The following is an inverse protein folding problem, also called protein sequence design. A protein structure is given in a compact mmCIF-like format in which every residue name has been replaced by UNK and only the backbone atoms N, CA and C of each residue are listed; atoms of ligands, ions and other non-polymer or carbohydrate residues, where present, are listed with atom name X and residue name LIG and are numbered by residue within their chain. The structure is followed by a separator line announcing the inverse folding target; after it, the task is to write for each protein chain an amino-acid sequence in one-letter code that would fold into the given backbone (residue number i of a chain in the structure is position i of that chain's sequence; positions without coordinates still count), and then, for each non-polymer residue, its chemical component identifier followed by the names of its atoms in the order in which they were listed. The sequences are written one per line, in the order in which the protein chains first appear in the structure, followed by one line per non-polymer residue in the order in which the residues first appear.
data_IF_716428208367
#
_entry.id   IF_716428208367
#
_cell.length_a   1.000
_cell.length_b   1.000
_cell.length_c   1.000
_cell.angle_alpha   90.00
_cell.angle_beta   90.00
_cell.angle_gamma   90.00
#
_symmetry.space_group_name_H-M   'P 1'
#
loop_
_entity.id
_entity.type
_entity.pdbx_description
1 polymer ?
#
# COMPACT_ATOMS: atom_id res chain seq x y z
N UNK A 1 -46.29 -39.07 -0.73
CA UNK A 1 -46.03 -37.98 -2.29
C UNK A 1 -44.70 -38.72 -2.68
N UNK A 2 -44.75 -39.54 -3.78
CA UNK A 2 -43.81 -39.79 -4.61
C UNK A 2 -42.44 -39.15 -5.08
N UNK A 3 -41.70 -40.07 -5.14
CA UNK A 3 -40.29 -39.56 -4.92
C UNK A 3 -39.84 -38.57 -6.16
N UNK A 4 -40.56 -38.85 -7.16
CA UNK A 4 -40.71 -38.12 -8.25
C UNK A 4 -40.53 -36.72 -8.18
N UNK A 5 -42.22 -36.48 -7.42
CA UNK A 5 -42.47 -35.18 -7.07
C UNK A 5 -41.72 -34.91 -6.27
N UNK A 6 -40.66 -35.28 -5.00
CA UNK A 6 -39.68 -34.54 -4.33
C UNK A 6 -38.41 -33.93 -5.16
N UNK A 7 -38.31 -34.98 -6.29
CA UNK A 7 -36.86 -34.44 -7.02
C UNK A 7 -37.24 -33.37 -7.93
N UNK A 8 -38.14 -33.15 -8.71
CA UNK A 8 -38.47 -32.57 -9.56
C UNK A 8 -39.11 -31.11 -9.15
N UNK A 9 -39.98 -31.28 -7.63
CA UNK A 9 -39.31 -30.03 -6.64
C UNK A 9 -38.93 -29.55 -6.54
N UNK A 10 -37.76 -29.93 -5.59
CA UNK A 10 -36.46 -29.77 -5.09
C UNK A 10 -35.73 -29.02 -6.12
N UNK A 11 -35.40 -29.71 -7.60
CA UNK A 11 -35.01 -28.87 -8.46
C UNK A 11 -35.49 -27.73 -8.93
N UNK A 12 -36.88 -27.77 -9.26
CA UNK A 12 -37.48 -26.52 -9.26
C UNK A 12 -37.74 -25.20 -8.42
N UNK A 13 -37.36 -25.60 -7.02
CA UNK A 13 -36.54 -24.63 -5.74
C UNK A 13 -35.59 -24.45 -6.13
N UNK A 14 -34.48 -25.08 -6.14
CA UNK A 14 -33.49 -24.97 -6.00
C UNK A 14 -32.86 -23.49 -7.26
N UNK A 15 -33.30 -23.96 -8.43
CA UNK A 15 -33.11 -22.99 -9.52
C UNK A 15 -33.99 -21.64 -9.19
N UNK A 16 -35.05 -22.10 -8.62
CA UNK A 16 -35.72 -20.63 -8.32
C UNK A 16 -34.98 -19.85 -7.20
N UNK A 17 -34.88 -20.75 -5.88
CA UNK A 17 -33.50 -20.00 -5.14
C UNK A 17 -32.67 -19.03 -5.76
N UNK A 18 -31.65 -19.72 -6.78
CA UNK A 18 -30.52 -19.26 -7.25
C UNK A 18 -31.11 -18.28 -8.36
N UNK A 19 -32.14 -18.04 -8.64
CA UNK A 19 -32.37 -16.92 -9.75
C UNK A 19 -32.87 -15.48 -8.78
N UNK A 20 -34.19 -16.12 -7.74
CA UNK A 20 -34.27 -14.68 -6.29
C UNK A 20 -32.50 -13.92 -6.10
N UNK A 21 -31.64 -14.94 -5.53
CA UNK A 21 -30.93 -14.32 -5.20
C UNK A 21 -30.18 -13.49 -5.88
N UNK A 22 -29.73 -14.00 -7.36
CA UNK A 22 -29.16 -13.31 -8.70
C UNK A 22 -29.97 -12.48 -9.10
N UNK A 23 -31.33 -12.24 -9.06
CA UNK A 23 -32.17 -11.47 -9.16
C UNK A 23 -31.65 -10.17 -8.55
N UNK A 24 -31.45 -10.10 -7.53
CA UNK A 24 -31.35 -9.78 -6.11
C UNK A 24 -30.11 -8.71 -6.70
N UNK A 25 -28.97 -9.57 -6.64
CA UNK A 25 -27.65 -8.99 -7.07
C UNK A 25 -27.45 -8.19 -8.24
N UNK A 26 -28.46 -8.28 -9.13
CA UNK A 26 -28.30 -7.51 -10.68
C UNK A 26 -29.71 -6.32 -10.07
N UNK A 27 -30.60 -6.23 -9.01
CA UNK A 27 -31.08 -4.99 -9.19
C UNK A 27 -30.19 -3.63 -8.60
N UNK A 28 -28.67 -4.21 -7.53
CA UNK A 28 -27.92 -3.41 -7.01
C UNK A 28 -26.81 -3.43 -8.10
N UNK A 29 -26.17 -4.32 -8.94
CA UNK A 29 -25.69 -4.21 -9.84
C UNK A 29 -25.88 -4.68 -11.58
N UNK A 30 -26.69 -3.69 -11.99
CA UNK A 30 -26.97 -3.41 -13.18
C UNK A 30 -26.11 -3.65 -14.46
N UNK A 31 -24.98 -2.82 -13.82
CA UNK A 31 -23.52 -2.83 -14.66
C UNK A 31 -23.17 -4.41 -15.61
N UNK A 32 -23.28 -5.35 -14.32
CA UNK A 32 -23.23 -6.74 -15.34
C UNK A 32 -24.36 -7.63 -15.72
N UNK A 33 -24.79 -7.27 -16.83
CA UNK A 33 -25.87 -8.50 -17.66
C UNK A 33 -25.79 -9.70 -17.33
N UNK A 34 -24.50 -10.78 -17.00
CA UNK A 34 -24.51 -12.08 -16.77
C UNK A 34 -25.47 -12.23 -15.13
N UNK A 35 -25.55 -11.72 -14.52
CA UNK A 35 -26.51 -12.08 -13.20
C UNK A 35 -28.26 -12.10 -13.72
N UNK A 36 -28.64 -11.15 -14.77
CA UNK A 36 -29.94 -11.81 -15.17
C UNK A 36 -30.07 -12.54 -16.24
N UNK A 37 -29.24 -12.48 -17.03
CA UNK A 37 -29.13 -13.81 -18.23
C UNK A 37 -28.87 -14.96 -17.28
N UNK A 38 -28.19 -15.50 -16.04
CA UNK A 38 -28.42 -16.07 -15.05
C UNK A 38 -29.47 -16.66 -14.74
N UNK A 39 -30.18 -15.19 -14.57
CA UNK A 39 -31.64 -15.54 -13.39
C UNK A 39 -32.61 -15.92 -14.83
N UNK A 40 -32.75 -15.50 -15.92
CA UNK A 40 -33.36 -16.39 -16.85
C UNK A 40 -33.37 -17.27 -17.20
N UNK A 41 -31.89 -17.86 -16.97
CA UNK A 41 -31.98 -19.34 -17.22
C UNK A 41 -32.32 -20.34 -16.21
N UNK A 42 -31.90 -19.66 -15.14
CA UNK A 42 -32.36 -20.26 -13.61
C UNK A 42 -33.99 -20.92 -13.71
N UNK A 43 -34.66 -19.66 -13.49
CA UNK A 43 -36.09 -19.21 -13.99
C UNK A 43 -36.46 -20.45 -15.11
N UNK A 44 -35.97 -19.95 -16.05
CA UNK A 44 -36.66 -20.98 -17.01
C UNK A 44 -35.78 -23.14 -16.81
N UNK A 45 -35.01 -22.89 -16.03
CA UNK A 45 -34.96 -24.55 -15.71
C UNK A 45 -35.91 -24.96 -14.95
N UNK A 46 -36.53 -23.82 -14.13
CA UNK A 46 -36.82 -24.32 -12.80
C UNK A 46 -38.71 -24.46 -13.51
N UNK A 47 -39.02 -23.72 -14.59
CA UNK A 47 -40.36 -24.01 -15.28
C UNK A 47 -40.14 -25.19 -16.48
N UNK A 48 -39.00 -25.28 -16.65
CA UNK A 48 -39.12 -26.91 -17.56
C UNK A 48 -39.17 -27.75 -16.28
N UNK A 49 -38.69 -27.83 -15.39
CA UNK A 49 -38.76 -29.20 -14.26
C UNK A 49 -40.34 -29.06 -13.55
N UNK A 50 -40.78 -27.60 -13.61
CA UNK A 50 -42.36 -27.75 -13.51
C UNK A 50 -43.25 -28.78 -14.72
N UNK A 51 -42.98 -28.23 -15.73
CA UNK A 51 -43.13 -28.72 -17.24
C UNK A 51 -43.75 -30.03 -16.78
N UNK A 52 -42.18 -30.86 -16.69
CA UNK A 52 -41.96 -32.32 -17.04
C UNK A 52 -42.76 -32.56 -16.10
N UNK A 53 -42.34 -32.24 -14.51
CA UNK A 53 -43.30 -32.86 -13.48
C UNK A 53 -44.60 -33.31 -13.76
N UNK A 54 -45.26 -32.28 -14.46
CA UNK A 54 -46.39 -32.10 -14.97
C UNK A 54 -47.09 -33.16 -15.54
N UNK A 55 -46.15 -33.40 -17.23
CA UNK A 55 -46.39 -34.03 -17.90
C UNK A 55 -46.38 -35.06 -17.43
N UNK A 56 -45.00 -35.90 -16.83
CA UNK A 56 -44.89 -37.29 -15.67
C UNK A 56 -46.32 -37.68 -15.42
N UNK A 57 -47.14 -36.54 -14.40
CA UNK A 57 -48.38 -37.07 -13.95
C UNK A 57 -49.58 -36.67 -15.36
N UNK A 58 -50.02 -36.51 -16.15
CA UNK A 58 -50.61 -35.71 -17.10
C UNK A 58 -51.28 -37.13 -17.50
N UNK A 59 -52.75 -36.97 -17.17
CA UNK A 59 -53.56 -38.44 -17.02
C UNK A 59 -54.41 -38.89 -18.70
N UNK A 60 -54.23 -37.29 -19.23
CA UNK A 60 -55.06 -37.08 -20.62
C UNK A 60 -53.88 -36.88 -22.03
N UNK A 61 -54.09 -37.08 -22.87
CA UNK A 61 -53.79 -36.70 -23.77
C UNK A 61 -53.60 -35.33 -24.41
N UNK A 62 -54.93 -34.54 -24.67
CA UNK A 62 -54.81 -32.81 -24.35
C UNK A 62 -54.21 -32.57 -23.38
N UNK A 63 -54.07 -32.89 -22.19
CA UNK A 63 -53.38 -32.28 -21.38
C UNK A 63 -51.85 -32.48 -21.35
N UNK A 64 -51.20 -33.41 -21.72
CA UNK A 64 -49.85 -33.95 -22.13
C UNK A 64 -49.57 -32.87 -23.13
N UNK A 65 -50.51 -32.72 -24.75
CA UNK A 65 -50.01 -32.19 -25.67
C UNK A 65 -50.25 -30.60 -25.61
N UNK A 66 -50.93 -30.22 -24.46
CA UNK A 66 -51.08 -28.58 -24.08
C UNK A 66 -49.67 -28.44 -23.11
N UNK A 67 -48.82 -29.01 -22.21
CA UNK A 67 -47.85 -29.07 -21.75
C UNK A 67 -46.39 -29.01 -22.40
N UNK A 68 -46.74 -30.36 -23.29
CA UNK A 68 -45.91 -29.98 -24.29
C UNK A 68 -45.52 -28.99 -25.45
N UNK A 69 -46.74 -28.32 -25.80
CA UNK A 69 -46.42 -27.37 -26.71
C UNK A 69 -45.93 -26.17 -25.90
N UNK A 70 -46.52 -26.07 -24.74
CA UNK A 70 -45.91 -24.81 -23.61
C UNK A 70 -44.16 -24.88 -23.21
N UNK A 71 -44.13 -26.39 -23.13
CA UNK A 71 -42.41 -26.28 -22.98
C UNK A 71 -41.62 -25.83 -23.42
N UNK A 72 -41.33 -25.38 -24.88
CA UNK A 72 -40.47 -25.03 -25.80
C UNK A 72 -40.61 -23.41 -25.61
N UNK A 73 -41.63 -23.01 -24.29
CA UNK A 73 -41.30 -21.28 -24.40
C UNK A 73 -39.96 -21.29 -23.64
N UNK A 74 -40.19 -21.74 -21.66
CA UNK A 74 -38.74 -21.91 -21.42
C UNK A 74 -37.61 -22.27 -22.02
N UNK A 75 -37.94 -23.66 -22.45
CA UNK A 75 -36.55 -24.12 -23.30
C UNK A 75 -35.85 -23.01 -24.47
N UNK A 76 -36.92 -22.20 -24.91
CA UNK A 76 -36.29 -21.27 -25.91
C UNK A 76 -35.75 -19.79 -25.23
N UNK A 77 -36.13 -19.19 -23.48
CA UNK A 77 -35.35 -18.52 -22.63
C UNK A 77 -34.18 -19.14 -22.49
N UNK A 78 -34.07 -20.43 -21.92
CA UNK A 78 -33.04 -21.27 -21.49
C UNK A 78 -31.89 -21.02 -22.11
N UNK A 79 -32.21 -21.12 -23.59
CA UNK A 79 -31.67 -21.62 -24.60
C UNK A 79 -30.57 -20.10 -25.23
N UNK A 80 -31.48 -19.26 -25.19
CA UNK A 80 -31.07 -17.74 -25.34
C UNK A 80 -30.17 -17.18 -24.57
N UNK A 81 -30.71 -17.19 -23.29
CA UNK A 81 -29.93 -16.99 -21.96
C UNK A 81 -28.70 -17.32 -21.82
N UNK A 82 -28.77 -18.60 -21.95
CA UNK A 82 -27.03 -19.60 -21.72
C UNK A 82 -26.19 -19.21 -23.33
N UNK A 83 -26.88 -19.02 -24.30
CA UNK A 83 -25.67 -18.25 -25.59
C UNK A 83 -25.50 -17.18 -25.28
N UNK A 84 -26.03 -16.45 -24.51
CA UNK A 84 -25.68 -14.19 -23.73
C UNK A 84 -25.14 -14.74 -23.00
N UNK A 85 -25.23 -15.57 -21.85
CA UNK A 85 -24.28 -15.74 -20.91
C UNK A 85 -22.95 -15.60 -21.44
N UNK A 86 -22.95 -17.47 -22.06
CA UNK A 86 -21.37 -17.38 -22.67
C UNK A 86 -20.63 -16.58 -22.73
N UNK A 87 -21.40 -15.54 -24.46
CA UNK A 87 -20.93 -14.37 -24.75
C UNK A 87 -20.21 -13.49 -23.83
N UNK A 88 -21.35 -13.20 -23.01
CA UNK A 88 -21.23 -11.74 -22.31
C UNK A 88 -19.80 -12.20 -21.08
N UNK A 89 -20.42 -13.54 -20.27
CA UNK A 89 -19.60 -13.61 -18.92
C UNK A 89 -18.16 -14.49 -19.42
N UNK A 90 -18.22 -15.17 -20.21
CA UNK A 90 -17.02 -15.57 -20.88
C UNK A 90 -16.19 -15.21 -22.03
N UNK A 91 -17.06 -14.03 -22.44
CA UNK A 91 -16.01 -13.58 -23.60
C UNK A 91 -16.08 -13.95 -24.86
N UNK A 92 -16.74 -15.32 -25.11
CA UNK A 92 -16.13 -16.54 -25.85
C UNK A 92 -17.79 -17.02 -26.78
N UNK A 93 -17.37 -17.92 -27.75
CA UNK A 93 -17.94 -18.16 -28.62
C UNK A 93 -18.57 -17.71 -30.05
N UNK A 94 -18.18 -17.89 -31.00
CA UNK A 94 -18.43 -17.23 -32.37
C UNK A 94 -19.78 -16.46 -32.77
N UNK A 95 -19.69 -14.95 -33.27
CA UNK A 95 -21.08 -14.50 -33.33
C UNK A 95 -21.88 -15.17 -34.22
N UNK A 96 -21.38 -15.83 -35.01
CA UNK A 96 -22.24 -16.31 -36.33
C UNK A 96 -22.95 -17.14 -35.65
N UNK A 97 -22.45 -18.37 -34.84
CA UNK A 97 -22.91 -19.55 -34.26
C UNK A 97 -24.10 -19.20 -33.22
N UNK A 98 -24.01 -18.16 -32.30
CA UNK A 98 -24.85 -17.57 -31.66
C UNK A 98 -26.35 -17.18 -31.87
N UNK A 99 -26.18 -16.35 -33.59
CA UNK A 99 -26.85 -15.88 -34.07
C UNK A 99 -27.71 -17.30 -35.35
N UNK A 100 -26.82 -17.95 -35.29
CA UNK A 100 -27.82 -19.03 -36.13
C UNK A 100 -28.13 -19.47 -34.80
N UNK A 101 -28.31 -20.25 -33.60
CA UNK A 101 -28.62 -21.21 -32.69
C UNK A 101 -30.08 -19.78 -32.52
N UNK A 102 -29.82 -18.48 -32.35
CA UNK A 102 -31.36 -17.86 -32.20
C UNK A 102 -31.66 -17.72 -32.93
N UNK A 103 -31.65 -17.68 -34.38
CA UNK A 103 -32.55 -17.52 -35.05
C UNK A 103 -33.15 -18.89 -35.62
N UNK A 104 -32.97 -20.35 -35.33
CA UNK A 104 -32.87 -21.44 -35.76
C UNK A 104 -34.16 -21.68 -34.42
N UNK A 105 -33.75 -21.59 -33.06
CA UNK A 105 -34.32 -21.94 -31.91
C UNK A 105 -35.81 -21.08 -32.04
N UNK A 106 -35.66 -19.40 -32.43
CA UNK A 106 -36.84 -18.63 -32.43
C UNK A 106 -37.94 -19.49 -33.61
N UNK A 107 -37.13 -20.11 -34.75
CA UNK A 107 -38.31 -20.56 -35.80
C UNK A 107 -38.75 -21.85 -35.72
N UNK A 108 -37.93 -23.11 -34.50
CA UNK A 108 -38.30 -23.81 -33.87
C UNK A 108 -39.64 -23.43 -32.82
N UNK A 109 -39.53 -22.52 -32.20
CA UNK A 109 -40.75 -21.77 -31.25
C UNK A 109 -41.85 -21.30 -32.10
N UNK A 110 -41.56 -20.77 -32.81
CA UNK A 110 -43.10 -20.34 -34.29
C UNK A 110 -43.55 -21.31 -34.97
N UNK A 111 -42.73 -22.71 -35.62
CA UNK A 111 -43.22 -23.66 -36.16
C UNK A 111 -44.00 -24.45 -34.97
N UNK A 112 -43.83 -24.51 -33.91
CA UNK A 112 -44.15 -25.43 -32.61
C UNK A 112 -45.67 -24.96 -32.18
N UNK A 113 -45.80 -23.86 -32.24
CA UNK A 113 -46.98 -22.62 -32.55
C UNK A 113 -48.09 -23.18 -33.49
N UNK A 114 -47.67 -22.76 -34.73
CA UNK A 114 -47.72 -23.19 -36.15
C UNK A 114 -48.83 -25.08 -36.42
N UNK A 115 -48.22 -26.00 -35.67
CA UNK A 115 -48.25 -27.31 -35.44
C UNK A 115 -49.27 -27.69 -34.64
N UNK A 116 -50.45 -28.54 -35.21
CA UNK A 116 -51.70 -28.75 -34.49
C UNK A 116 -50.95 -29.23 -33.05
N UNK A 117 -50.17 -30.14 -32.98
CA UNK A 117 -49.58 -30.76 -31.32
C UNK A 117 -48.12 -30.33 -31.17
N UNK A 118 -47.10 -30.13 -31.47
CA UNK A 118 -45.78 -29.86 -31.71
C UNK A 118 -44.99 -29.99 -32.62
N UNK A 119 -44.01 -29.17 -32.28
CA UNK A 119 -42.69 -29.47 -33.60
C UNK A 119 -41.93 -31.10 -33.57
N UNK A 120 -42.30 -31.56 -32.53
CA UNK A 120 -42.40 -32.75 -31.92
C UNK A 120 -42.51 -34.15 -32.27
N UNK A 121 -44.14 -33.63 -32.01
CA UNK A 121 -44.90 -35.25 -32.90
C UNK A 121 -46.07 -34.38 -33.59
N UNK A 122 -46.57 -35.49 -34.76
CA UNK A 122 -47.55 -35.01 -35.51
C UNK A 122 -48.47 -35.17 -34.87
N UNK A 123 -49.00 -36.29 -34.63
CA UNK A 123 -50.26 -36.65 -33.67
C UNK A 123 -49.69 -37.36 -32.61
N UNK A 124 -50.41 -37.26 -31.07
CA UNK A 124 -50.06 -38.43 -29.81
C UNK A 124 -51.38 -38.96 -30.10
N UNK A 125 -51.79 -40.43 -30.00
CA UNK A 125 -52.49 -41.29 -30.39
C UNK A 125 -53.33 -41.49 -28.36
N UNK A 126 -51.61 -41.94 -27.55
CA UNK A 126 -52.25 -42.51 -26.47
C UNK A 126 -50.90 -42.08 -25.36
N UNK A 127 -51.95 -42.01 -24.47
CA UNK A 127 -50.07 -41.86 -23.25
C UNK A 127 -50.26 -43.34 -22.50
N UNK A 128 -49.03 -44.13 -22.04
CA UNK A 128 -48.66 -44.98 -21.83
C UNK A 128 -48.35 -44.61 -19.85
N UNK A 129 -48.95 -45.43 -19.27
CA UNK A 129 -48.70 -44.75 -17.50
C UNK A 129 -47.44 -46.01 -17.68
N UNK A 130 -46.59 -46.07 -16.93
CA UNK A 130 -45.14 -47.21 -16.98
C UNK A 130 -44.83 -47.30 -14.89
N UNK A 131 -44.84 -47.62 -14.75
CA UNK A 131 -44.18 -48.28 -13.32
C UNK A 131 -42.53 -47.80 -13.43
N UNK A 132 -42.15 -46.74 -12.97
CA UNK A 132 -41.02 -46.09 -12.58
C UNK A 132 -40.56 -45.97 -11.27
N UNK A 133 -39.62 -46.57 -10.61
CA UNK A 133 -39.08 -46.67 -9.31
C UNK A 133 -40.34 -46.47 -8.31
N UNK A 134 -41.71 -47.11 -8.61
CA UNK A 134 -42.40 -47.32 -7.81
C UNK A 134 -43.48 -46.03 -7.71
N UNK A 135 -43.38 -45.23 -8.67
CA UNK A 135 -44.43 -44.31 -9.39
C UNK A 135 -44.73 -44.59 -10.22
N UNK A 136 -46.16 -44.12 -10.70
CA UNK A 136 -46.51 -44.40 -12.28
C UNK A 136 -46.56 -43.19 -13.16
N UNK A 137 -45.55 -42.79 -14.33
CA UNK A 137 -45.23 -42.02 -14.81
C UNK A 137 -46.06 -42.28 -15.88
N UNK A 138 -45.88 -40.71 -17.01
CA UNK A 138 -47.23 -40.92 -18.19
C UNK A 138 -46.23 -40.72 -19.61
N UNK A 139 -46.58 -41.29 -20.28
CA UNK A 139 -45.73 -41.09 -21.74
C UNK A 139 -46.16 -41.15 -22.81
N UNK A 140 -45.79 -40.15 -23.71
CA UNK A 140 -46.59 -40.35 -25.06
C UNK A 140 -46.80 -41.29 -26.06
N UNK A 141 -47.71 -41.87 -26.35
CA UNK A 141 -46.94 -42.64 -27.78
C UNK A 141 -48.22 -41.89 -28.47
N UNK A 142 -47.57 -41.68 -29.89
CA UNK A 142 -47.53 -41.19 -31.22
C UNK A 142 -46.36 -41.39 -32.38
N UNK A 143 -46.77 -40.32 -33.02
CA UNK A 143 -46.08 -40.52 -34.64
C UNK A 143 -44.84 -39.22 -34.39
N UNK A 144 -43.96 -39.48 -34.31
CA UNK A 144 -42.86 -38.25 -35.16
C UNK A 144 -43.17 -36.98 -35.76
N UNK A 145 -43.16 -35.25 -35.80
CA UNK A 145 -43.09 -34.70 -36.51
C UNK A 145 -41.58 -35.10 -37.14
N UNK A 146 -41.36 -34.81 -38.46
CA UNK A 146 -40.24 -34.58 -38.84
C UNK A 146 -39.21 -33.82 -38.95
N UNK A 147 -40.52 -32.49 -38.79
CA UNK A 147 -39.86 -31.03 -38.77
C UNK A 147 -38.92 -31.00 -36.98
N UNK A 148 -39.23 -31.97 -36.49
CA UNK A 148 -38.60 -32.13 -34.80
C UNK A 148 -37.39 -32.12 -35.39
N UNK A 149 -36.39 -32.46 -36.41
CA UNK A 149 -34.79 -32.58 -36.90
C UNK A 149 -34.45 -30.91 -36.74
N UNK A 150 -35.03 -29.83 -36.58
CA UNK A 150 -34.76 -28.84 -36.62
C UNK A 150 -34.21 -28.64 -35.50
N UNK A 151 -35.27 -28.97 -34.49
CA UNK A 151 -35.04 -29.07 -32.95
C UNK A 151 -33.32 -29.29 -32.40
N UNK A 152 -33.29 -30.81 -33.52
CA UNK A 152 -31.93 -31.78 -33.03
C UNK A 152 -30.75 -30.89 -33.86
N UNK A 153 -30.74 -30.02 -35.40
CA UNK A 153 -29.58 -28.99 -35.26
C UNK A 153 -29.64 -27.88 -34.65
N UNK A 154 -30.56 -27.55 -33.64
CA UNK A 154 -30.19 -26.41 -33.04
C UNK A 154 -29.36 -26.99 -32.17
N UNK A 155 -29.70 -28.58 -31.18
CA UNK A 155 -28.95 -28.47 -30.11
C UNK A 155 -27.81 -29.15 -30.72
N UNK A 156 -27.25 -29.89 -32.19
CA UNK A 156 -25.92 -30.03 -32.35
C UNK A 156 -25.49 -28.12 -32.72
N UNK A 157 -25.97 -27.17 -32.96
CA UNK A 157 -25.29 -25.35 -33.04
C UNK A 157 -25.00 -25.57 -31.44
N UNK A 158 -25.54 -25.86 -30.46
CA UNK A 158 -25.21 -25.93 -28.97
C UNK A 158 -24.28 -26.72 -28.34
N UNK A 159 -24.60 -27.67 -29.10
CA UNK A 159 -23.14 -28.56 -28.46
C UNK A 159 -21.44 -28.08 -29.32
N UNK A 160 -21.38 -27.62 -30.72
CA UNK A 160 -20.78 -26.67 -31.54
C UNK A 160 -20.01 -25.36 -31.02
N UNK A 161 -21.32 -24.63 -30.54
CA UNK A 161 -21.18 -23.66 -29.78
C UNK A 161 -19.85 -23.73 -28.70
N UNK A 162 -20.43 -24.64 -27.58
CA UNK A 162 -20.16 -24.73 -26.33
C UNK A 162 -18.71 -25.29 -26.59
N UNK A 163 -18.66 -26.26 -27.01
CA UNK A 163 -16.75 -27.06 -27.16
C UNK A 163 -16.22 -25.90 -28.17
N UNK A 164 -16.69 -25.06 -28.56
CA UNK A 164 -15.72 -23.98 -29.38
C UNK A 164 -15.71 -23.01 -28.27
N UNK A 165 -16.57 -22.25 -27.53
CA UNK A 165 -16.62 -21.49 -26.49
C UNK A 165 -15.32 -22.17 -25.52
N UNK A 166 -15.82 -23.70 -24.85
CA UNK A 166 -14.58 -24.13 -24.16
C UNK A 166 -13.34 -24.01 -24.67
N UNK A 167 -12.81 -24.26 -25.73
CA UNK A 167 -11.49 -24.10 -26.37
C UNK A 167 -11.27 -22.97 -26.48
N UNK A 168 -12.30 -21.85 -26.60
CA UNK A 168 -11.29 -20.71 -26.95
C UNK A 168 -11.07 -19.98 -25.66
N UNK A 169 -11.80 -20.37 -24.31
CA UNK A 169 -11.84 -20.04 -22.68
C UNK A 169 -10.31 -20.75 -22.47
N UNK A 170 -9.94 -21.90 -22.67
CA UNK A 170 -8.96 -22.73 -22.73
C UNK A 170 -7.84 -21.84 -22.95
N UNK A 171 -7.61 -21.54 -24.18
CA UNK A 171 -6.57 -21.30 -24.60
C UNK A 171 -6.38 -19.71 -24.34
N UNK A 172 -7.25 -19.47 -23.92
CA UNK A 172 -7.15 -17.69 -23.09
C UNK A 172 -6.09 -17.89 -21.24
N UNK A 173 -5.80 -19.78 -20.82
CA UNK A 173 -5.65 -20.11 -19.93
C UNK A 173 -6.05 -19.77 -18.38
N UNK A 174 -7.82 -19.34 -19.09
CA UNK A 174 -8.47 -19.74 -17.98
C UNK A 174 -9.44 -21.00 -17.92
N UNK A 175 -8.13 -22.14 -17.66
CA UNK A 175 -8.94 -23.67 -17.42
C UNK A 175 -9.75 -23.74 -16.57
N UNK A 176 -9.89 -23.07 -15.88
CA UNK A 176 -11.30 -23.44 -14.59
C UNK A 176 -12.86 -22.82 -14.81
N UNK A 177 -12.31 -22.05 -15.47
CA UNK A 177 -14.18 -21.41 -16.17
C UNK A 177 -14.23 -22.11 -17.20
N UNK A 178 -13.23 -22.71 -18.30
CA UNK A 178 -13.10 -23.51 -19.34
C UNK A 178 -14.04 -24.85 -19.27
N UNK A 179 -13.43 -25.72 -18.29
CA UNK A 179 -14.11 -26.86 -17.42
C UNK A 179 -15.25 -26.80 -16.96
N UNK A 180 -15.17 -25.57 -15.90
CA UNK A 180 -16.86 -25.77 -15.11
C UNK A 180 -17.84 -25.50 -16.08
N UNK A 181 -17.97 -24.13 -16.41
CA UNK A 181 -19.28 -23.91 -17.11
C UNK A 181 -18.78 -24.39 -18.70
N UNK A 182 -18.10 -24.26 -19.65
CA UNK A 182 -17.78 -25.02 -20.98
C UNK A 182 -17.50 -26.68 -20.98
N UNK A 183 -17.18 -27.45 -20.07
CA UNK A 183 -17.68 -28.67 -19.49
C UNK A 183 -18.71 -29.24 -19.17
N UNK A 184 -19.36 -28.28 -18.18
CA UNK A 184 -20.62 -28.38 -17.97
C UNK A 184 -21.66 -28.62 -19.17
N UNK A 185 -21.66 -27.42 -19.66
CA UNK A 185 -22.44 -26.92 -20.95
C UNK A 185 -22.18 -27.96 -21.99
N UNK A 186 -21.44 -28.14 -22.50
CA UNK A 186 -21.17 -29.32 -23.40
C UNK A 186 -21.45 -30.83 -22.94
N UNK A 187 -21.65 -31.31 -22.01
CA UNK A 187 -22.24 -32.58 -21.01
C UNK A 187 -23.57 -32.21 -21.42
N UNK A 188 -23.97 -31.18 -20.74
CA UNK A 188 -25.71 -30.80 -21.16
C UNK A 188 -25.86 -31.14 -22.08
N UNK A 189 -25.45 -30.36 -23.57
CA UNK A 189 -25.77 -30.41 -24.95
C UNK A 189 -25.82 -32.06 -25.14
N UNK A 190 -24.33 -33.10 -24.80
CA UNK A 190 -24.59 -34.23 -24.80
C UNK A 190 -26.06 -34.81 -24.20
N UNK A 191 -26.31 -35.12 -23.10
CA UNK A 191 -27.44 -35.51 -22.48
C UNK A 191 -28.60 -35.06 -22.62
N UNK A 192 -28.86 -33.98 -23.49
CA UNK A 192 -29.86 -33.40 -24.15
C UNK A 192 -30.68 -33.91 -25.25
N UNK A 193 -29.55 -34.74 -25.79
CA UNK A 193 -29.92 -36.02 -26.85
C UNK A 193 -30.46 -36.91 -26.61
N UNK A 194 -30.81 -37.01 -25.42
CA UNK A 194 -31.70 -38.12 -24.77
C UNK A 194 -33.11 -37.96 -24.82
N UNK A 195 -33.77 -36.54 -25.24
CA UNK A 195 -34.81 -36.39 -25.36
C UNK A 195 -35.72 -36.85 -26.94
N UNK A 196 -34.92 -36.49 -28.03
CA UNK A 196 -35.09 -36.48 -29.57
C UNK A 196 -34.95 -38.54 -29.93
N UNK A 197 -33.64 -39.14 -29.14
CA UNK A 197 -33.64 -40.51 -28.40
C UNK A 197 -35.17 -41.53 -28.60
N UNK A 198 -35.95 -40.65 -27.15
CA UNK A 198 -36.95 -41.04 -26.67
C UNK A 198 -37.86 -40.51 -27.61
N UNK A 199 -38.17 -39.36 -27.99
CA UNK A 199 -39.50 -39.33 -29.18
C UNK A 199 -39.12 -40.15 -30.52
N UNK A 200 -37.82 -40.79 -31.14
CA UNK A 200 -38.29 -41.34 -31.94
C UNK A 200 -38.07 -43.00 -31.75
N UNK A 201 -37.88 -43.27 -30.65
CA UNK A 201 -38.83 -44.90 -30.06
C UNK A 201 -37.21 -45.44 -30.13
N UNK A 202 -35.88 -44.81 -29.86
CA UNK A 202 -34.69 -45.63 -30.17
C UNK A 202 -34.68 -45.78 -28.54
N UNK A 203 -34.65 -45.11 -27.31
CA UNK A 203 -34.80 -45.13 -26.13
C UNK A 203 -35.99 -45.36 -25.23
N UNK A 204 -36.27 -46.17 -24.33
CA UNK A 204 -37.01 -45.69 -23.24
C UNK A 204 -37.24 -44.62 -22.29
N UNK A 205 -38.73 -43.87 -22.31
CA UNK A 205 -38.27 -43.15 -21.37
C UNK A 205 -38.16 -43.78 -19.74
N UNK A 206 -37.65 -42.63 -18.70
CA UNK A 206 -38.16 -41.49 -18.98
C UNK A 206 -37.47 -40.13 -19.70
N UNK A 207 -38.25 -38.93 -19.75
CA UNK A 207 -37.67 -38.04 -20.03
C UNK A 207 -37.16 -37.02 -18.95
N UNK A 208 -36.10 -36.75 -18.84
CA UNK A 208 -34.78 -35.64 -17.85
C UNK A 208 -34.37 -34.49 -18.36
N UNK A 209 -34.66 -33.56 -19.32
CA UNK A 209 -34.56 -32.31 -19.95
C UNK A 209 -34.14 -31.17 -18.45
N UNK A 210 -34.52 -31.45 -17.54
CA UNK A 210 -34.70 -30.29 -16.52
C UNK A 210 -33.13 -30.29 -15.73
N UNK A 211 -32.81 -32.01 -15.31
CA UNK A 211 -31.64 -31.96 -15.01
C UNK A 211 -30.37 -32.28 -16.04
N UNK A 212 -30.54 -32.06 -17.41
CA UNK A 212 -29.62 -32.18 -18.50
C UNK A 212 -28.77 -30.48 -18.24
N UNK A 213 -29.54 -29.53 -17.70
CA UNK A 213 -29.22 -28.29 -17.42
C UNK A 213 -29.02 -27.64 -15.73
N UNK A 214 -29.79 -28.88 -15.06
CA UNK A 214 -29.56 -28.30 -14.01
C UNK A 214 -27.74 -28.15 -13.55
N UNK A 215 -27.06 -29.10 -13.83
CA UNK A 215 -25.71 -28.81 -13.77
C UNK A 215 -24.82 -27.77 -14.05
N UNK A 216 -25.59 -27.54 -15.42
CA UNK A 216 -24.63 -26.06 -16.62
C UNK A 216 -25.30 -25.01 -15.14
N UNK A 217 -26.62 -24.96 -14.85
CA UNK A 217 -27.32 -23.43 -14.07
C UNK A 217 -26.33 -23.35 -12.16
N UNK A 218 -25.86 -25.00 -11.88
CA UNK A 218 -25.25 -24.68 -10.72
C UNK A 218 -23.35 -24.15 -11.05
N UNK A 219 -22.79 -24.87 -12.40
CA UNK A 219 -21.91 -24.69 -12.37
C UNK A 219 -21.72 -23.36 -12.62
N UNK A 220 -22.46 -22.21 -13.48
CA UNK A 220 -22.52 -20.95 -13.22
C UNK A 220 -22.90 -20.08 -11.71
N UNK A 221 -23.99 -21.08 -11.41
CA UNK A 221 -23.43 -20.32 -9.91
C UNK A 221 -22.99 -20.39 -9.15
N UNK A 222 -21.86 -21.20 -8.87
CA UNK A 222 -20.52 -21.61 -8.13
C UNK A 222 -19.40 -20.19 -8.50
N UNK A 223 -19.99 -20.30 -10.15
CA UNK A 223 -18.41 -19.36 -10.52
C UNK A 223 -19.05 -18.18 -10.63
N UNK A 224 -20.28 -17.34 -10.68
CA UNK A 224 -20.95 -16.32 -9.88
C UNK A 224 -20.51 -15.96 -8.83
N UNK A 225 -20.96 -17.19 -8.17
CA UNK A 225 -20.91 -16.73 -6.16
C UNK A 225 -19.70 -16.59 -5.64
N UNK A 226 -18.18 -16.92 -6.80
CA UNK A 226 -17.24 -17.04 -6.50
C UNK A 226 -16.47 -15.88 -6.75
N UNK A 227 -16.73 -14.84 -8.03
CA UNK A 227 -16.35 -13.93 -8.13
C UNK A 227 -16.90 -12.58 -7.15
N UNK A 228 -18.26 -13.09 -7.18
CA UNK A 228 -19.34 -12.38 -6.24
C UNK A 228 -17.88 -12.17 -4.62
N UNK A 229 -17.38 -13.37 -4.08
CA UNK A 229 -17.06 -13.71 -3.07
C UNK A 229 -15.48 -13.04 -3.03
N UNK A 230 -14.70 -13.28 -4.05
CA UNK A 230 -13.54 -12.72 -4.72
C UNK A 230 -13.51 -11.08 -4.78
N UNK A 231 -14.54 -10.51 -5.15
CA UNK A 231 -14.43 -9.12 -5.36
C UNK A 231 -15.26 -8.06 -3.70
N UNK A 232 -15.73 -9.46 -2.72
CA UNK A 232 -15.76 -8.85 -1.26
C UNK A 232 -14.79 -8.97 -0.73
N UNK A 233 -14.28 -9.81 -0.95
CA UNK A 233 -12.78 -10.09 -0.05
C UNK A 233 -11.80 -8.77 -0.43
N UNK A 234 -11.44 -9.02 -2.10
CA UNK A 234 -11.09 -7.69 -2.26
C UNK A 234 -11.04 -6.00 -1.45
N UNK A 235 -12.22 -6.17 -1.47
CA UNK A 235 -12.53 -4.69 -1.31
C UNK A 235 -12.86 -4.51 0.41
N UNK A 236 -12.92 -5.76 1.29
CA UNK A 236 -12.16 -5.91 2.65
C UNK A 236 -10.95 -5.95 2.93
N UNK A 237 -9.93 -5.94 1.85
CA UNK A 237 -8.78 -6.20 2.18
C UNK A 237 -8.19 -4.63 1.72
N UNK A 238 -9.16 -4.42 0.85
CA UNK A 238 -9.01 -2.61 0.97
C UNK A 238 -9.24 -2.08 1.49
N UNK A 239 -10.34 -1.88 2.49
CA UNK A 239 -10.74 -1.39 3.60
C UNK A 239 -9.84 -1.75 4.69
N UNK A 240 -9.11 -2.56 4.68
CA UNK A 240 -8.15 -2.56 5.92
C UNK A 240 -7.22 -2.42 5.81
N UNK A 241 -6.20 -2.35 4.54
CA UNK A 241 -5.50 -1.65 4.05
C UNK A 241 -5.34 0.18 4.38
N UNK A 242 -6.24 0.00 3.75
CA UNK A 242 -6.44 1.95 4.02
C UNK A 242 -7.38 2.51 5.49
N UNK A 243 -7.59 1.45 6.15
CA UNK A 243 -8.00 1.82 7.60
C UNK A 243 -6.44 1.66 8.52
N UNK A 244 -5.44 0.56 7.97
CA UNK A 244 -3.78 0.71 8.90
C UNK A 244 -3.48 1.73 8.16
N UNK A 245 -3.02 1.79 7.09
CA UNK A 245 -2.93 3.25 6.48
C UNK A 245 -2.86 4.29 7.02
N UNK A 246 -4.33 4.69 7.13
CA UNK A 246 -4.50 6.18 8.06
C UNK A 246 -4.26 6.02 9.38
N UNK A 247 -4.11 4.64 10.18
CA UNK A 247 -4.02 4.57 11.19
C UNK A 247 -2.09 5.18 11.90
N UNK A 248 -1.59 4.39 10.94
CA UNK A 248 0.03 4.49 10.99
C UNK A 248 0.26 6.02 10.47
N UNK A 249 -0.38 6.85 9.18
CA UNK A 249 -0.14 8.17 8.92
C UNK A 249 -0.47 8.75 10.14
N UNK A 250 -1.65 9.25 11.04
CA UNK A 250 -2.46 9.75 12.01
C UNK A 250 -1.25 9.44 13.30
N UNK A 251 -1.30 8.20 13.55
CA UNK A 251 0.13 8.17 14.50
C UNK A 251 1.31 8.37 14.23
N UNK A 252 1.98 8.81 13.40
CA UNK A 252 2.80 9.45 13.10
C UNK A 252 2.78 11.23 12.47
N UNK A 253 1.53 11.50 12.87
CA UNK A 253 1.04 12.94 12.71
C UNK A 253 1.53 13.54 11.26
N UNK A 254 1.25 12.40 9.98
CA UNK A 254 1.68 12.63 9.10
C UNK A 254 0.23 13.02 7.97
N UNK A 255 0.48 14.49 7.33
CA UNK A 255 -0.03 15.22 6.86
C UNK A 255 -0.29 14.48 5.15
N UNK A 256 -1.23 13.84 4.53
CA UNK A 256 -1.08 13.70 3.20
C UNK A 256 -1.47 14.71 2.41
N UNK A 257 -0.79 14.81 1.42
CA UNK A 257 -1.23 15.75 -0.11
C UNK A 257 -1.10 15.12 -1.53
N UNK A 258 -2.00 15.56 -1.62
CA UNK A 258 -1.79 15.24 -3.65
C UNK A 258 -2.49 16.50 -4.48
N UNK A 259 -1.34 16.91 -5.53
CA UNK A 259 -1.82 18.07 -6.33
C UNK A 259 -2.30 17.53 -7.61
N UNK A 260 -3.63 17.48 -8.19
CA UNK A 260 -3.61 18.11 -9.53
C UNK A 260 -3.35 19.56 -9.79
N UNK A 261 -2.17 18.74 -10.53
CA UNK A 261 -1.27 20.17 -11.40
C UNK A 261 -2.29 20.45 -12.72
N UNK A 262 -2.99 19.94 -13.27
CA UNK A 262 -3.90 20.39 -14.16
C UNK A 262 -5.58 20.94 -14.10
N UNK A 263 -5.87 20.51 -13.01
CA UNK A 263 -6.59 20.82 -11.97
C UNK A 263 -6.59 22.03 -11.20
N UNK A 264 -5.64 22.72 -11.21
CA UNK A 264 -5.01 23.11 -9.69
C UNK A 264 -6.07 22.98 -8.43
N UNK A 265 -6.03 21.49 -8.07
CA UNK A 265 -6.73 21.13 -7.15
C UNK A 265 -6.06 20.04 -6.28
N UNK A 266 -5.15 20.30 -4.85
CA UNK A 266 -5.04 19.99 -3.40
C UNK A 266 -5.74 19.47 -2.80
N UNK A 267 -5.49 17.69 -2.90
CA UNK A 267 -6.35 17.12 -1.73
C UNK A 267 -5.24 17.24 -0.63
N UNK A 268 -5.91 17.23 0.53
CA UNK A 268 -5.24 17.06 1.68
C UNK A 268 -5.87 16.07 2.60
N UNK A 269 -5.21 15.16 3.63
CA UNK A 269 -5.86 14.03 4.58
C UNK A 269 -6.38 14.99 5.24
N UNK A 270 -7.72 14.49 5.87
CA UNK A 270 -8.92 15.08 6.66
C UNK A 270 -7.97 16.03 7.93
N UNK A 271 -7.28 14.84 8.61
CA UNK A 271 -6.07 15.26 10.01
C UNK A 271 -5.68 16.80 9.59
N UNK A 272 -4.90 16.99 8.51
CA UNK A 272 -4.01 18.19 8.32
C UNK A 272 -4.89 19.27 7.69
N UNK A 273 -6.10 18.75 6.58
CA UNK A 273 -6.93 19.68 6.53
C UNK A 273 -8.01 20.41 7.38
N UNK A 274 -8.09 19.85 8.73
CA UNK A 274 -8.99 20.29 10.03
C UNK A 274 -7.22 21.41 10.81
N UNK A 275 -6.37 21.00 10.38
CA UNK A 275 -5.12 21.47 11.44
C UNK A 275 -4.95 22.87 10.72
N UNK A 276 -5.25 22.77 9.41
CA UNK A 276 -4.63 23.68 8.22
C UNK A 276 -6.09 24.99 8.39
N UNK A 277 -7.16 24.67 9.36
CA UNK A 277 -8.72 25.44 8.82
C UNK A 277 -9.26 25.56 7.78
N UNK A 278 -9.07 24.44 6.92
CA UNK A 278 -9.73 24.63 5.75
C UNK A 278 -11.72 23.62 5.95
N UNK A 279 -12.20 24.04 5.57
CA UNK A 279 -13.18 23.21 5.56
C UNK A 279 -13.19 21.64 5.01
N UNK A 280 -14.09 20.80 5.95
CA UNK A 280 -13.88 19.48 5.90
C UNK A 280 -14.08 19.14 3.91
N UNK A 281 -14.89 19.64 3.50
CA UNK A 281 -15.11 19.47 1.83
C UNK A 281 -14.84 20.75 1.31
N UNK A 282 -14.00 20.63 -0.10
CA UNK A 282 -14.55 21.82 -1.16
C UNK A 282 -12.50 21.77 -1.48
N UNK A 283 -12.78 22.46 -2.57
CA UNK A 283 -11.12 22.55 -3.45
C UNK A 283 -10.29 23.46 -2.52
N UNK A 284 -9.25 22.95 -2.82
CA UNK A 284 -7.71 23.81 -2.01
C UNK A 284 -7.16 23.85 -3.18
N UNK A 285 -7.06 25.18 -3.76
CA UNK A 285 -5.91 25.51 -4.68
C UNK A 285 -4.55 26.18 -4.13
N UNK A 286 -3.56 26.06 -5.31
CA UNK A 286 -2.12 26.28 -4.64
C UNK A 286 -2.39 27.33 -3.79
N UNK A 287 -2.82 28.79 -4.30
CA UNK A 287 -2.93 29.82 -3.85
C UNK A 287 -3.59 30.12 -2.47
N UNK A 288 -4.41 29.27 -2.34
CA UNK A 288 -5.13 29.01 -1.05
C UNK A 288 -4.13 28.65 -0.05
N UNK A 289 -3.66 27.28 -0.44
CA UNK A 289 -2.79 26.71 0.22
C UNK A 289 -1.46 27.27 0.84
N UNK A 290 -0.98 28.25 -0.09
CA UNK A 290 0.32 29.24 0.44
C UNK A 290 0.01 30.33 1.35
N UNK A 291 -1.02 30.88 1.37
CA UNK A 291 -1.64 31.94 1.96
C UNK A 291 -1.58 31.91 2.95
N UNK A 292 -1.59 30.44 3.72
CA UNK A 292 -1.96 29.84 5.60
C UNK A 292 -0.20 29.76 5.73
N UNK A 293 1.09 29.42 4.93
CA UNK A 293 2.31 29.56 5.32
C UNK A 293 2.47 31.29 5.73
N UNK A 294 4.36 31.01 6.70
CA UNK A 294 4.34 32.12 6.67
C UNK A 294 4.88 33.16 5.85
N UNK A 295 4.96 34.67 5.69
CA UNK A 295 4.93 35.30 4.43
C UNK A 295 6.53 34.94 3.94
N UNK A 296 7.31 34.81 5.30
CA UNK A 296 8.69 34.82 4.46
C UNK A 296 9.10 33.85 3.91
N UNK A 297 8.50 32.20 4.02
CA UNK A 297 8.34 31.08 3.27
C UNK A 297 7.65 30.85 1.93
N UNK A 298 7.22 31.22 1.98
CA UNK A 298 6.29 31.66 0.39
C UNK A 298 6.52 31.54 -0.36
N UNK A 299 7.81 32.41 -0.69
CA UNK A 299 8.55 32.15 -2.31
C UNK A 299 9.42 31.08 -2.01
N UNK A 300 10.48 31.07 -0.94
CA UNK A 300 10.88 29.79 -0.84
C UNK A 300 10.28 27.83 -1.17
N UNK A 301 8.80 28.01 -1.09
CA UNK A 301 8.27 26.98 -1.15
C UNK A 301 7.87 26.92 -2.05
N UNK A 302 7.16 28.24 -3.12
CA UNK A 302 7.29 28.20 -4.65
C UNK A 302 7.84 27.73 -5.49
N UNK A 303 9.53 28.30 -5.40
CA UNK A 303 10.64 27.82 -5.75
C UNK A 303 10.83 26.59 -5.77
N UNK A 304 10.82 25.89 -4.96
CA UNK A 304 11.02 24.31 -4.35
C UNK A 304 10.09 23.37 -5.77
N UNK A 305 8.84 23.91 -5.61
CA UNK A 305 7.69 23.54 -6.22
C UNK A 305 8.23 23.45 -8.13
N UNK A 306 8.35 24.66 -8.58
CA UNK A 306 8.55 24.88 -9.47
C UNK A 306 10.02 23.99 -9.65
N UNK A 307 10.83 24.02 -9.37
CA UNK A 307 11.96 23.29 -9.31
C UNK A 307 11.93 21.69 -9.77
N UNK A 308 10.49 21.02 -8.42
CA UNK A 308 10.24 19.85 -8.53
C UNK A 308 9.98 19.34 -9.75
N UNK A 309 8.43 20.48 -10.59
CA UNK A 309 8.06 20.12 -11.64
C UNK A 309 8.52 20.49 -12.90
N UNK A 310 9.80 21.16 -13.24
CA UNK A 310 10.41 21.91 -14.37
C UNK A 310 11.48 20.39 -14.27
N UNK A 311 12.19 20.06 -13.29
CA UNK A 311 13.39 19.29 -13.51
C UNK A 311 13.14 17.60 -12.79
N UNK A 312 12.19 17.30 -12.55
CA UNK A 312 11.66 16.16 -12.14
C UNK A 312 12.35 15.74 -10.39
N UNK A 313 12.70 16.60 -9.98
CA UNK A 313 13.67 16.48 -8.52
C UNK A 313 12.64 16.23 -7.22
N UNK A 314 13.06 15.33 -6.59
CA UNK A 314 12.21 15.22 -5.52
C UNK A 314 12.03 16.63 -4.47
N UNK A 315 10.73 16.55 -4.62
CA UNK A 315 9.90 18.16 -3.60
C UNK A 315 10.53 17.79 -1.94
N UNK A 316 11.38 18.70 -1.57
CA UNK A 316 11.34 19.12 0.04
C UNK A 316 11.94 19.97 0.52
N UNK A 317 10.83 20.64 1.51
CA UNK A 317 10.68 21.88 1.80
C UNK A 317 10.46 21.78 3.17
N UNK A 318 11.27 22.70 4.54
CA UNK A 318 11.14 22.84 5.49
C UNK A 318 9.98 24.49 5.74
N UNK A 319 9.45 24.32 5.50
CA UNK A 319 8.34 26.13 6.09
C UNK A 319 8.11 26.17 7.40
N UNK A 320 7.13 27.25 7.85
CA UNK A 320 6.58 27.38 8.72
C UNK A 320 4.85 27.77 8.49
N UNK A 321 4.06 27.23 9.15
CA UNK A 321 2.75 27.52 9.06
C UNK A 321 2.05 27.90 10.48
N UNK A 322 0.88 28.89 10.02
CA UNK A 322 -0.07 29.90 11.02
C UNK A 322 -1.23 29.55 11.04
N UNK A 323 -1.37 28.53 11.73
CA UNK A 323 -3.09 28.29 11.45
C UNK A 323 -3.81 29.20 11.86
N UNK A 324 -4.98 28.82 12.30
CA UNK A 324 -5.88 30.04 12.95
C UNK A 324 -5.88 30.36 14.37
N UNK A 325 -5.41 29.49 15.42
CA UNK A 325 -5.13 29.52 16.35
C UNK A 325 -3.99 30.49 16.86
N UNK A 326 -3.14 30.63 15.76
CA UNK A 326 -1.84 31.86 15.58
C UNK A 326 -0.72 30.87 16.56
N UNK A 327 -0.74 30.08 16.48
CA UNK A 327 0.45 28.76 16.84
C UNK A 327 1.37 28.59 15.79
N UNK A 328 3.02 28.63 15.90
CA UNK A 328 3.41 28.62 14.88
C UNK A 328 4.08 27.39 14.94
N UNK A 329 4.13 26.70 13.94
CA UNK A 329 4.22 25.53 13.72
C UNK A 329 5.62 24.64 12.22
N UNK A 330 6.58 24.05 12.19
CA UNK A 330 7.15 23.50 11.86
C UNK A 330 7.11 22.68 10.98
N UNK A 331 6.80 22.48 9.24
CA UNK A 331 6.45 21.34 8.38
C UNK A 331 7.31 21.23 7.91
N UNK A 332 7.79 20.11 7.80
CA UNK A 332 8.76 19.47 6.05
C UNK A 332 7.53 18.49 5.33
N UNK A 333 7.63 19.17 4.49
CA UNK A 333 7.02 18.58 3.23
C UNK A 333 8.04 17.80 2.49
N UNK A 334 7.62 16.47 2.14
CA UNK A 334 8.32 16.00 1.11
C UNK A 334 7.10 14.94 -0.02
N UNK A 335 7.80 15.34 -1.40
CA UNK A 335 6.90 14.85 -1.99
C UNK A 335 7.54 14.50 -3.57
N UNK A 336 6.97 13.59 -4.36
CA UNK A 336 7.32 13.45 -5.80
C UNK A 336 6.57 13.72 -6.89
N UNK A 337 7.26 14.15 -8.27
CA UNK A 337 6.35 14.44 -9.16
C UNK A 337 6.13 13.13 -9.85
N UNK A 338 4.69 13.01 -10.13
CA UNK A 338 4.21 11.78 -10.97
C UNK A 338 4.01 12.71 -12.44
N UNK A 339 4.32 11.97 -13.36
CA UNK A 339 4.72 12.22 -15.48
C UNK A 339 3.29 11.37 -15.48
N UNK A 340 2.82 12.22 -16.86
CA UNK A 340 1.98 10.84 -17.54
C UNK A 340 2.79 10.15 -18.93
N UNK A 341 2.35 9.50 -19.79
CA UNK A 341 3.05 8.53 -21.49
C UNK A 341 3.85 9.88 -21.70
N UNK A 342 4.01 10.78 -21.45
CA UNK A 342 4.41 11.99 -22.80
C UNK A 342 5.43 12.61 -21.96
N UNK A 343 6.14 12.26 -20.40
CA UNK A 343 6.88 12.55 -19.83
C UNK A 343 6.22 14.41 -19.38
N UNK A 344 4.83 14.68 -18.91
CA UNK A 344 4.26 15.79 -18.37
C UNK A 344 3.94 15.91 -17.21
N UNK A 345 4.79 16.50 -16.38
CA UNK A 345 3.76 16.45 -15.13
C UNK A 345 2.16 16.29 -14.79
N UNK A 346 1.91 15.65 -14.22
CA UNK A 346 0.54 15.60 -13.99
C UNK A 346 0.08 15.75 -12.81
N UNK A 347 0.72 15.13 -11.58
CA UNK A 347 0.55 14.94 -10.24
C UNK A 347 1.44 15.20 -9.45
N UNK A 348 1.28 16.32 -8.03
CA UNK A 348 2.61 16.13 -7.09
C UNK A 348 1.74 15.55 -5.94
N UNK A 349 2.50 14.15 -5.03
CA UNK A 349 2.24 13.21 -4.34
C UNK A 349 2.99 13.70 -3.26
N UNK A 350 2.47 13.65 -1.75
CA UNK A 350 3.45 13.18 -0.63
C UNK A 350 3.38 13.63 0.70
N UNK A 351 3.79 13.81 1.24
CA UNK A 351 3.65 13.59 2.92
C UNK A 351 4.36 14.72 3.51
N UNK A 352 3.59 15.57 4.53
CA UNK A 352 3.92 16.66 5.35
C UNK A 352 4.28 16.14 7.12
N UNK A 353 4.98 16.32 7.38
CA UNK A 353 5.73 16.21 9.46
C UNK A 353 5.68 17.17 10.01
N UNK A 354 4.78 17.39 11.31
CA UNK A 354 4.91 18.26 11.65
C UNK A 354 6.69 17.97 12.80
N UNK A 355 7.92 19.20 12.48
CA UNK A 355 9.02 18.87 12.86
C UNK A 355 9.01 20.51 13.99
N UNK A 356 8.05 20.63 14.35
CA UNK A 356 8.44 22.08 15.07
C UNK A 356 9.17 21.54 16.63
N UNK A 357 9.23 20.42 17.49
CA UNK A 357 9.90 19.35 18.46
C UNK A 357 11.08 19.56 18.59
N UNK A 358 11.74 19.10 17.06
CA UNK A 358 12.92 18.89 16.34
C UNK A 358 13.53 20.33 16.62
N UNK A 359 12.90 20.88 15.87
CA UNK A 359 13.84 22.73 15.39
C UNK A 359 13.54 23.24 16.80
N UNK A 360 12.66 23.31 17.81
CA UNK A 360 12.97 24.05 19.20
C UNK A 360 13.94 23.06 19.87
N UNK A 361 14.23 21.75 19.56
CA UNK A 361 15.19 20.94 20.43
C UNK A 361 17.01 21.50 19.95
N UNK A 362 16.67 22.05 18.12
CA UNK A 362 18.01 22.33 17.49
C UNK A 362 18.21 23.58 17.89
N UNK A 363 17.30 24.79 18.09
CA UNK A 363 17.60 25.99 18.84
C UNK A 363 17.80 25.74 19.98
N UNK A 364 17.25 25.58 21.08
CA UNK A 364 18.08 25.05 22.23
C UNK A 364 19.24 24.55 22.06
N UNK A 365 19.89 23.29 21.88
CA UNK A 365 20.90 22.70 21.70
C UNK A 365 21.82 24.07 20.84
N UNK A 366 21.59 24.82 20.25
CA UNK A 366 22.46 25.84 19.83
C UNK A 366 22.38 27.12 20.30
N UNK A 367 21.03 27.40 21.23
CA UNK A 367 21.56 28.60 22.31
C UNK A 367 22.34 28.01 23.19
N UNK A 368 22.51 26.98 24.00
CA UNK A 368 23.46 26.32 24.84
C UNK A 368 24.81 26.17 24.44
N UNK A 369 25.56 26.05 23.27
CA UNK A 369 26.04 26.09 22.06
C UNK A 369 26.87 27.33 22.56
N UNK A 370 26.48 28.00 22.20
CA UNK A 370 26.89 29.91 22.17
C UNK A 370 27.08 30.40 23.46
N UNK A 371 26.00 29.54 24.58
CA UNK A 371 26.64 30.54 26.15
C UNK A 371 27.66 29.89 26.29
N UNK A 372 27.90 28.14 26.31
CA UNK A 372 29.13 27.79 26.53
C UNK A 372 30.37 27.95 25.63
N UNK A 373 30.33 28.29 24.67
CA UNK A 373 31.35 28.96 23.55
C UNK A 373 31.54 30.51 24.64
N UNK A 374 31.09 31.66 24.84
CA UNK A 374 31.32 32.26 25.68
C UNK A 374 31.58 32.14 26.88
N UNK A 375 31.11 31.32 27.81
CA UNK A 375 31.52 31.28 28.69
C UNK A 375 32.99 30.60 28.84
N UNK A 376 33.64 29.64 28.01
CA UNK A 376 34.63 29.37 27.59
C UNK A 376 35.48 30.31 27.44
N UNK A 377 35.26 31.13 26.12
CA UNK A 377 35.75 32.38 26.08
C UNK A 377 36.12 33.37 27.38
N UNK A 378 35.43 33.75 28.52
CA UNK A 378 35.34 34.05 29.57
C UNK A 378 36.57 33.58 30.65
N UNK A 379 36.31 32.18 30.90
CA UNK A 379 37.26 31.77 31.88
C UNK A 379 38.71 31.45 30.78
N UNK A 380 38.80 31.47 29.22
CA UNK A 380 40.27 31.56 28.96
C UNK A 380 41.23 33.02 29.09
N UNK A 381 40.20 34.30 28.74
CA UNK A 381 40.96 35.12 29.25
C UNK A 381 41.02 35.83 30.71
N UNK A 382 39.72 34.88 31.54
CA UNK A 382 40.67 34.95 32.89
C UNK A 382 41.85 34.28 33.54
N UNK A 383 41.86 33.20 32.97
CA UNK A 383 43.30 32.44 33.04
C UNK A 383 44.27 32.90 32.64
N UNK A 384 44.48 33.32 31.22
CA UNK A 384 46.11 34.03 30.30
C UNK A 384 45.93 35.37 31.28
N UNK A 385 44.90 36.56 32.41
CA UNK A 385 45.18 37.39 33.21
C UNK A 385 45.89 36.62 33.80
N UNK A 386 45.51 35.49 34.88
CA UNK A 386 46.33 34.75 35.43
C UNK A 386 48.28 34.22 35.93
N UNK A 387 47.83 33.97 34.37
CA UNK A 387 48.98 33.47 34.12
C UNK A 387 49.87 34.43 33.93
N UNK A 388 49.72 35.69 32.77
CA UNK A 388 50.48 36.89 32.93
C UNK A 388 50.86 37.77 34.47
N UNK A 389 49.96 37.65 35.10
CA UNK A 389 49.98 38.33 36.69
C UNK A 389 51.22 37.32 37.14
N UNK A 390 50.52 35.94 37.35
CA UNK A 390 51.94 35.42 38.08
C UNK A 390 53.35 35.69 37.01
N UNK A 391 53.34 35.41 36.13
CA UNK A 391 54.65 35.63 35.43
C UNK A 391 55.37 36.97 35.45
N UNK A 392 54.53 38.14 35.77
CA UNK A 392 55.30 39.20 36.04
C UNK A 392 55.38 39.31 37.31
N UNK A 393 54.77 38.88 38.80
CA UNK A 393 55.15 38.34 39.76
C UNK A 393 56.51 37.76 40.03
N UNK A 394 56.64 36.67 38.82
CA UNK A 394 57.48 35.83 38.94
C UNK A 394 59.10 36.82 38.51
N UNK A 395 59.10 37.33 37.22
CA UNK A 395 59.91 38.33 37.09
C UNK A 395 60.19 39.60 38.17
N UNK A 396 59.44 40.05 38.62
CA UNK A 396 59.63 41.07 39.71
C UNK A 396 60.46 40.33 40.92
N UNK A 397 60.50 38.79 41.26
CA UNK A 397 60.94 38.55 42.29
C UNK A 397 61.95 38.18 42.03
N UNK A 398 62.26 37.60 41.01
CA UNK A 398 63.97 37.06 40.35
C UNK A 398 64.82 38.61 40.37
N UNK A 399 64.09 39.71 39.70
CA UNK A 399 64.62 41.18 39.16
C UNK A 399 65.40 41.16 40.72
N UNK A 400 64.24 41.23 41.86
CA UNK A 400 64.64 41.92 43.55
C UNK A 400 65.76 40.97 43.85
N UNK A 401 65.89 39.67 43.36
CA UNK A 401 66.98 38.77 44.45
C UNK A 401 68.09 38.82 43.66
N UNK A 402 68.01 39.17 42.02
CA UNK A 402 69.27 39.70 41.58
C UNK A 402 69.66 41.00 41.92
N UNK A 403 68.93 42.12 42.44
CA UNK A 403 69.68 43.35 42.86
C UNK A 403 70.01 43.22 44.19
N UNK A 404 69.65 42.40 45.40
CA UNK A 404 69.88 41.87 46.44
C UNK A 404 71.17 41.72 46.41
N UNK A 405 71.33 40.32 45.62
CA UNK A 405 72.60 39.82 45.85
C UNK A 405 73.73 40.61 45.23
N UNK A 406 73.88 41.47 43.79
CA UNK A 406 74.66 41.91 43.86
C UNK A 406 74.97 43.20 44.64
N UNK A 407 74.13 43.82 45.14
CA UNK A 407 74.46 44.43 46.81
C UNK A 407 74.81 43.98 47.82
N UNK A 408 75.07 42.67 48.25
CA UNK A 408 75.75 41.65 49.12
C UNK A 408 76.92 41.73 48.84
N UNK A 409 77.29 41.13 47.55
CA UNK A 409 78.51 41.15 46.42
C UNK A 409 79.30 42.50 46.63
N UNK A 410 78.44 43.57 46.78
CA UNK A 410 79.69 45.03 46.64
C UNK A 410 79.80 44.95 48.32
N UNK A 411 79.06 44.88 48.73
CA UNK A 411 79.53 45.77 50.09
C UNK A 411 80.42 44.39 51.14
N UNK A 412 79.93 43.28 50.63
CA UNK A 412 81.27 42.24 50.97
C UNK A 412 82.78 41.99 50.64
N UNK A 413 82.97 42.77 49.03
CA UNK A 413 83.90 43.24 48.24
C UNK A 413 84.58 44.47 49.14
N UNK A 414 83.95 45.03 49.14
CA UNK A 414 84.58 46.79 49.63
C UNK A 414 84.65 46.73 51.27
N UNK A 415 83.34 46.63 51.90
CA UNK A 415 83.55 46.37 53.14
C UNK A 415 84.93 45.56 53.55
N UNK A 416 84.59 44.30 53.69
CA UNK A 416 85.29 43.12 54.31
C UNK A 416 86.50 43.24 53.49
N UNK A 417 86.54 42.79 52.22
CA UNK A 417 87.54 42.66 51.57
C UNK A 417 88.91 43.71 51.42
N UNK A 418 88.27 44.85 51.92
CA UNK A 418 89.66 45.88 51.93
C UNK A 418 89.74 46.14 53.50
N UNK A 419 88.91 45.59 53.92
CA UNK A 419 89.48 45.86 55.78
C UNK A 419 90.65 44.12 55.86
N UNK A 420 90.23 43.34 54.85
CA UNK A 420 91.50 42.06 55.35
C UNK A 420 92.48 41.98 54.75
N UNK A 421 92.48 42.91 53.67
CA UNK A 421 93.69 43.34 52.65
C UNK A 421 94.48 44.82 53.93
N UNK A 422 94.07 45.45 54.25
CA UNK A 422 94.49 46.50 55.47
C UNK A 422 95.08 45.77 56.44
N UNK A 423 94.17 44.59 57.10
CA UNK A 423 95.13 43.62 58.17
C UNK A 423 96.41 42.65 57.57
N UNK A 424 95.98 42.52 56.75
CA UNK A 424 97.39 41.54 56.10
C UNK A 424 98.65 42.58 55.59
N UNK A 425 98.04 43.57 55.29
CA UNK A 425 99.30 44.88 55.12
C UNK A 425 99.84 45.13 56.65
N UNK A 426 99.21 45.88 57.18
CA UNK A 426 99.86 45.68 58.80
C UNK A 426 100.00 44.90 59.69
N UNK A 427 99.82 43.18 59.47
CA UNK A 427 100.17 42.71 60.29
C UNK A 427 101.54 42.03 59.01
N UNK A 428 102.11 42.24 57.93
CA UNK A 428 102.77 41.96 57.37
C UNK A 428 104.14 43.13 57.51
N UNK A 429 104.19 44.08 57.81
CA UNK A 429 104.51 45.11 58.39
C UNK A 429 105.11 44.85 59.80
N UNK A 430 104.32 44.42 60.43
CA UNK A 430 104.43 44.01 61.67
C UNK A 430 105.47 42.59 62.18
N UNK A 431 105.36 41.56 61.18
CA UNK A 431 106.12 40.23 60.81
C UNK A 431 107.56 41.17 60.71
N UNK A 432 107.72 42.05 59.50
CA UNK A 432 109.02 42.32 59.30
C UNK A 432 109.72 43.27 60.43
N UNK A 433 109.24 43.66 61.23
CA UNK A 433 109.92 44.82 62.65
C UNK A 433 110.08 43.78 63.44
N UNK A 434 109.63 42.23 63.30
CA UNK A 434 110.04 41.74 64.75
C UNK A 434 110.53 40.23 64.34
N UNK A 435 111.10 40.07 63.16
CA UNK A 435 112.11 39.45 62.71
C UNK A 435 113.18 39.47 63.02
N UNK A 436 114.19 40.43 63.17
CA UNK A 436 115.24 40.60 63.62
C UNK A 436 115.00 40.53 64.93
N UNK A 437 114.40 41.04 66.51
CA UNK A 437 114.53 41.20 67.29
C UNK A 437 113.74 39.95 68.33
N UNK A 438 112.55 39.61 67.43
CA UNK A 438 111.57 38.09 68.58
C UNK A 438 111.60 37.65 67.07
N UNK A 439 111.85 36.45 67.08
CA UNK A 439 111.21 35.87 65.54
C UNK A 439 110.17 34.85 65.87
N UNK A 440 109.60 34.12 67.00
CA UNK A 440 108.45 33.40 67.80
C UNK A 440 107.25 34.23 67.52
N UNK A 441 107.45 35.59 67.46
CA UNK A 441 106.12 36.36 67.78
C UNK A 441 106.11 37.18 65.84
N UNK A 442 107.28 37.27 64.91
CA UNK A 442 107.13 37.13 63.71
C UNK A 442 106.03 36.00 63.03
N UNK A 443 106.30 34.59 63.69
CA UNK A 443 105.73 33.92 63.11
C UNK A 443 104.11 33.75 63.05
N UNK A 444 103.64 34.42 64.28
CA UNK A 444 101.97 35.02 64.81
C UNK A 444 102.08 35.94 63.45
N UNK A 445 102.62 37.16 63.52
CA UNK A 445 102.15 37.59 62.89
C UNK A 445 101.98 37.55 60.99
N UNK A 446 103.60 36.30 60.83
CA UNK A 446 102.88 35.53 59.32
C UNK A 446 101.94 34.69 59.40
N UNK A 447 101.65 34.26 60.13
CA UNK A 447 100.08 33.51 60.27
C UNK A 447 98.67 34.15 59.90
N UNK A 448 98.86 35.76 60.86
CA UNK A 448 98.11 36.36 60.35
C UNK A 448 97.93 36.98 59.13
N UNK A 449 98.73 37.13 58.37
CA UNK A 449 98.88 37.82 57.46
C UNK A 449 98.32 36.59 55.80
N UNK A 450 98.65 35.06 56.52
CA UNK A 450 97.79 34.30 55.96
C UNK A 450 97.08 34.09 55.93
N UNK A 451 96.09 33.85 57.11
CA UNK A 451 94.39 33.87 57.02
C UNK A 451 93.72 35.31 56.61
N UNK A 452 94.30 36.45 56.73
CA UNK A 452 93.49 37.47 55.91
C UNK A 452 93.79 37.49 54.77
N UNK A 453 94.60 37.43 53.92
CA UNK A 453 94.98 37.16 52.10
C UNK A 453 94.05 35.74 52.10
N UNK A 454 93.81 34.75 53.03
CA UNK A 454 92.72 33.62 52.35
C UNK A 454 91.36 34.30 52.52
N UNK A 455 91.23 34.61 53.78
CA UNK A 455 89.63 35.07 53.68
C UNK A 455 89.73 36.35 52.65
N UNK A 456 90.77 37.69 52.63
CA UNK A 456 90.35 38.17 51.39
C UNK A 456 90.01 37.47 50.18
N UNK A 457 90.63 35.90 49.69
CA UNK A 457 90.70 35.47 49.05
C UNK A 457 89.30 34.82 47.98
N UNK A 458 88.71 34.62 49.22
CA UNK A 458 87.10 33.83 49.46
C UNK A 458 86.35 34.98 49.55
N UNK A 459 86.64 36.14 50.20
CA UNK A 459 85.91 36.94 49.94
C UNK A 459 85.73 37.12 48.44
N UNK A 460 86.33 37.11 47.87
CA UNK A 460 86.46 38.05 46.03
C UNK A 460 85.94 36.83 45.25
N UNK A 461 86.08 35.68 45.95
CA UNK A 461 85.39 34.25 44.58
C UNK A 461 83.81 34.07 45.01
N UNK A 462 83.33 34.66 46.56
CA UNK A 462 81.74 34.53 46.70
C UNK A 462 81.20 35.81 46.21
N UNK A 463 81.84 37.36 45.89
CA UNK A 463 81.16 38.36 45.14
C UNK A 463 81.37 37.77 43.40
#
# INVERSE_FOLDING_TARGET
MGWITVIWSMNAGACLTLAAFYGAVWSKQRANPAYLLFCCSAVSAAVISAFELRMLNATTVEQYQLLMRWIHVPVWVLTISFVAFVRLYLHAGRPWLAWSIYALRTLVLILNFMFPVSIDFKRITDIRHLAWGGDVISVPVGIPNPWGLLSQITLLLLLIFSIEATITVWRRDDRRRALLIGGSMTLGAILAWHVPMVIWGIIEPPFFLAFTYTCVVAAMAYELSRDIARAARLARELEVSEKRFNLAADSANLGMWEWDLEKDQIWVSPTRRAQLGFPASGRITFAELISRWHEGDRNKVRQAVNEAIQHGKDYQVEFRVVPPDGSMRWVCARGRVQVDEHGKPKRLTGISLDVTARKEAEVLAQQQRNELERLRQQKTAFLEREVAERARLEREVIESCAREQRRIAYDLHDGVGQQLVGIALSAKLLEQQLRAERPAEAEKASAIVRLANEAARQTRLTA
#
